data_IF_293793718373
#
_entry.id   IF_293793718373
#
_cell.length_a   1.000
_cell.length_b   1.000
_cell.length_c   1.000
_cell.angle_alpha   90.00
_cell.angle_beta   90.00
_cell.angle_gamma   90.00
#
_symmetry.space_group_name_H-M   'P 1'
#
loop_
_entity.id
_entity.type
_entity.pdbx_description
1 polymer ?
#
# COMPACT_ATOMS: atom_id res chain seq x y z
N UNK A 1 24.27 -14.12 10.66
CA UNK A 1 24.49 -13.15 9.59
C UNK A 1 23.05 -12.34 9.15
N UNK A 2 22.74 -10.91 9.90
CA UNK A 2 21.78 -10.22 9.70
C UNK A 2 21.94 -9.48 8.42
N UNK A 3 21.84 -9.61 7.26
CA UNK A 3 21.95 -9.25 6.10
C UNK A 3 20.72 -8.83 5.85
N UNK A 4 20.54 -7.27 6.28
CA UNK A 4 19.89 -6.36 5.40
C UNK A 4 19.08 -6.62 4.11
N UNK A 5 17.28 -7.02 4.56
CA UNK A 5 16.49 -7.35 4.31
C UNK A 5 15.68 -6.01 3.20
N UNK A 6 16.22 -6.14 2.13
CA UNK A 6 15.43 -4.89 1.71
C UNK A 6 13.94 -5.23 1.46
N UNK A 7 13.29 -5.65 1.65
CA UNK A 7 11.42 -5.91 2.11
C UNK A 7 11.20 -5.35 2.62
N UNK A 8 11.99 -5.08 3.88
CA UNK A 8 11.14 -4.51 5.13
C UNK A 8 11.55 -2.68 4.69
N UNK A 9 12.43 -2.69 3.87
CA UNK A 9 12.57 -0.91 3.55
C UNK A 9 11.34 -0.47 2.28
N UNK A 10 10.74 -1.69 1.59
CA UNK A 10 10.22 -1.35 0.55
C UNK A 10 8.61 -1.66 1.64
N UNK A 11 7.82 -2.18 2.80
CA UNK A 11 6.79 -2.28 3.56
C UNK A 11 7.00 -0.81 4.18
N UNK A 12 8.33 -0.09 5.00
CA UNK A 12 8.23 0.98 5.19
C UNK A 12 8.14 2.09 4.26
N UNK A 13 8.86 1.89 3.37
CA UNK A 13 7.94 2.78 1.81
C UNK A 13 6.87 2.81 2.11
N UNK A 14 6.16 1.68 1.16
CA UNK A 14 4.50 1.54 1.57
C UNK A 14 4.05 2.27 2.69
N UNK A 15 3.79 1.76 3.75
CA UNK A 15 3.27 1.93 4.61
C UNK A 15 3.66 4.31 4.84
N UNK A 16 4.92 4.27 4.74
CA UNK A 16 5.08 6.28 4.61
C UNK A 16 4.25 6.45 3.38
N UNK A 17 4.26 6.06 2.57
CA UNK A 17 3.68 6.65 1.24
C UNK A 17 1.95 6.66 1.67
N UNK A 18 1.58 5.21 2.03
CA UNK A 18 0.07 5.59 2.72
C UNK A 18 -0.30 6.63 3.47
N UNK A 19 0.78 6.65 4.66
CA UNK A 19 0.11 8.18 5.71
C UNK A 19 0.09 9.00 4.71
N UNK A 20 1.77 9.06 4.13
CA UNK A 20 1.23 10.67 3.63
C UNK A 20 0.55 10.63 1.85
N UNK A 21 -0.24 10.08 1.38
CA UNK A 21 -1.55 9.71 0.58
C UNK A 21 -2.49 10.39 1.34
N UNK A 22 -2.78 9.64 2.69
CA UNK A 22 -3.83 10.34 4.12
C UNK A 22 -3.81 12.11 3.83
N UNK A 23 -2.16 12.06 5.11
CA UNK A 23 -2.05 13.43 5.49
C UNK A 23 -1.85 14.40 4.17
N UNK A 24 -1.00 14.36 3.07
CA UNK A 24 -1.23 15.60 1.66
C UNK A 24 -1.44 15.40 0.73
N UNK A 25 -1.99 13.86 0.50
CA UNK A 25 -2.44 13.67 -1.02
C UNK A 25 -4.08 13.55 -1.14
N UNK A 26 -4.87 13.21 0.01
CA UNK A 26 -5.68 14.12 -0.13
C UNK A 26 -6.85 15.25 0.33
N UNK A 27 -7.44 15.70 -0.23
CA UNK A 27 -8.28 16.98 0.51
C UNK A 27 -9.35 16.79 1.95
N UNK A 28 -9.25 17.34 3.21
CA UNK A 28 -10.04 17.24 3.96
C UNK A 28 -11.32 16.96 4.05
N UNK A 29 -11.88 17.58 2.70
CA UNK A 29 -13.09 17.07 2.30
C UNK A 29 -13.33 15.98 1.59
N UNK A 30 -12.71 15.31 0.45
CA UNK A 30 -12.61 14.12 0.39
C UNK A 30 -12.15 13.09 1.30
N UNK A 31 -11.54 13.59 2.58
CA UNK A 31 -11.62 12.45 4.11
C UNK A 31 -12.76 12.50 4.50
N UNK A 32 -13.48 13.75 4.82
CA UNK A 32 -14.63 13.47 5.57
C UNK A 32 -15.85 13.07 4.80
N UNK A 33 -15.66 12.69 3.24
CA UNK A 33 -16.76 12.42 2.84
C UNK A 33 -16.46 10.91 2.25
N UNK A 34 -15.57 10.29 3.00
CA UNK A 34 -14.51 8.91 2.24
C UNK A 34 -13.84 8.25 4.08
N UNK A 35 -14.90 8.23 4.74
CA UNK A 35 -14.32 7.72 5.73
C UNK A 35 -13.78 6.13 5.97
N UNK A 36 -14.66 5.40 5.11
CA UNK A 36 -14.69 4.40 4.79
C UNK A 36 -13.01 3.90 3.97
N UNK A 37 -12.90 4.89 3.26
CA UNK A 37 -11.53 4.69 2.20
C UNK A 37 -10.17 4.88 2.95
N UNK A 38 -10.39 6.41 3.59
CA UNK A 38 -9.42 6.56 4.99
C UNK A 38 -9.29 5.63 5.95
N UNK A 39 -10.00 4.98 6.67
CA UNK A 39 -10.00 3.83 7.61
C UNK A 39 -9.15 2.41 7.14
N UNK A 40 -9.44 2.28 5.55
CA UNK A 40 -8.79 1.11 5.05
C UNK A 40 -7.64 1.13 4.49
N UNK A 41 -6.73 2.78 4.26
CA UNK A 41 -5.82 3.31 3.84
C UNK A 41 -4.80 2.95 5.02
N UNK A 42 -5.26 3.98 5.80
CA UNK A 42 -4.52 3.46 7.98
C UNK A 42 -4.07 1.80 7.95
N UNK A 43 -5.62 1.43 7.82
CA UNK A 43 -5.59 -0.15 8.35
C UNK A 43 -4.13 -0.65 7.50
N UNK A 44 -3.96 -0.32 6.18
CA UNK A 44 -2.91 -0.71 5.20
C UNK A 44 -1.71 -0.61 5.33
N UNK A 45 -1.65 0.88 6.02
CA UNK A 45 -0.08 1.32 6.57
C UNK A 45 -0.06 0.91 7.97
N UNK A 46 -0.62 0.47 8.92
CA UNK A 46 -0.50 -0.21 9.96
C UNK A 46 -0.53 -1.61 9.63
N UNK A 47 -0.91 -2.31 8.83
CA UNK A 47 -0.41 -3.99 8.41
C UNK A 47 0.92 -3.59 7.60
N UNK A 48 1.24 -3.46 6.98
CA UNK A 48 2.58 -2.97 6.13
C UNK A 48 3.47 -2.67 7.59
N UNK A 49 3.31 -1.67 8.41
CA UNK A 49 4.39 -1.58 9.82
C UNK A 49 4.47 -2.89 10.45
N UNK A 50 3.50 -3.91 10.71
CA UNK A 50 3.37 -4.92 11.56
C UNK A 50 4.14 -6.04 10.84
N UNK A 51 4.10 -6.26 9.44
CA UNK A 51 4.69 -6.95 8.67
C UNK A 51 6.18 -7.05 8.81
N UNK A 52 6.73 -5.41 9.08
CA UNK A 52 8.25 -5.23 9.10
C UNK A 52 9.01 -5.89 10.87
N UNK A 53 8.26 -5.91 11.40
CA UNK A 53 8.43 -7.27 12.84
C UNK A 53 8.39 -8.55 12.52
N UNK A 54 7.44 -9.08 11.54
CA UNK A 54 7.40 -10.38 11.28
C UNK A 54 7.52 -11.11 10.04
N UNK A 55 9.01 -10.74 10.33
CA UNK A 55 10.99 -11.11 9.42
C UNK A 55 10.63 -12.76 9.58
N UNK A 56 10.65 -13.07 11.17
CA UNK A 56 11.01 -15.09 11.41
C UNK A 56 9.70 -15.83 10.00
N UNK A 57 8.38 -15.18 9.88
CA UNK A 57 7.58 -15.87 9.01
C UNK A 57 7.56 -15.31 7.57
N UNK A 58 8.42 -15.53 6.58
CA UNK A 58 8.56 -14.91 5.04
C UNK A 58 7.27 -15.55 4.64
N UNK A 59 6.62 -17.09 4.68
CA UNK A 59 4.81 -16.90 4.01
C UNK A 59 3.84 -16.02 4.76
N UNK A 60 4.17 -15.82 5.82
CA UNK A 60 3.23 -14.66 6.21
C UNK A 60 3.10 -13.77 6.09
N UNK A 61 4.47 -12.54 5.66
CA UNK A 61 4.57 -11.30 5.05
C UNK A 61 4.44 -11.91 3.77
N UNK A 62 4.21 -12.70 2.75
CA UNK A 62 3.90 -12.96 2.16
C UNK A 62 2.19 -12.64 1.64
N UNK A 63 1.82 -12.95 2.19
CA UNK A 63 0.18 -13.41 2.76
C UNK A 63 -0.38 -11.71 2.74
N UNK A 64 -0.06 -11.14 3.77
CA UNK A 64 0.23 -10.23 4.45
C UNK A 64 0.34 -8.56 3.55
N UNK A 65 1.75 -8.46 2.13
CA UNK A 65 1.62 -8.13 1.44
C UNK A 65 0.76 -8.28 0.50
N UNK A 66 -0.10 -9.25 0.08
CA UNK A 66 -0.94 -9.69 -0.77
C UNK A 66 -2.19 -8.66 0.03
N UNK A 67 -2.49 -8.51 0.98
CA UNK A 67 -3.64 -8.45 1.73
C UNK A 67 -3.36 -6.69 1.44
N UNK A 68 -2.01 -6.11 1.63
CA UNK A 68 -2.05 -4.07 1.57
C UNK A 68 -2.36 -4.01 0.36
N UNK A 69 -2.17 -5.02 -0.91
CA UNK A 69 -2.24 -4.78 -1.93
C UNK A 69 -4.03 -5.04 -2.48
N UNK A 70 -4.72 -5.97 -2.54
CA UNK A 70 -5.70 -5.50 -2.32
C UNK A 70 -6.61 -4.78 -1.60
N UNK A 71 -6.72 -4.20 -0.62
CA UNK A 71 -6.99 -3.24 0.19
C UNK A 71 -6.89 -2.02 -0.44
N UNK A 72 -5.24 -1.49 -1.28
CA UNK A 72 -5.58 -0.21 -2.03
C UNK A 72 -5.98 -0.84 -3.12
N UNK A 73 -6.20 -1.89 -3.77
CA UNK A 73 -6.96 -2.06 -4.77
C UNK A 73 -8.69 -1.54 -4.77
N UNK A 74 -9.06 -2.08 -3.33
CA UNK A 74 -10.26 -2.03 -3.44
C UNK A 74 -10.75 -0.10 -3.08
N UNK A 75 -9.46 0.28 -2.52
CA UNK A 75 -9.67 2.19 -2.42
C UNK A 75 -9.35 2.30 -4.00
N UNK A 76 -9.06 1.87 -4.53
CA UNK A 76 -8.69 2.27 -6.07
C UNK A 76 -10.29 2.66 -6.64
N UNK A 77 -11.17 1.41 -6.69
CA UNK A 77 -12.46 1.20 -7.19
C UNK A 77 -13.10 1.92 -6.68
N UNK A 78 -13.12 1.93 -4.97
CA UNK A 78 -14.15 3.29 -4.37
C UNK A 78 -13.90 4.33 -5.47
N UNK A 79 -12.90 5.13 -5.54
CA UNK A 79 -12.52 6.35 -6.02
C UNK A 79 -12.50 6.76 -7.08
N UNK A 80 -12.46 5.48 -8.37
CA UNK A 80 -13.45 5.31 -9.39
C UNK A 80 -14.96 5.75 -9.61
N UNK A 81 -15.32 4.70 -8.42
CA UNK A 81 -16.83 4.84 -8.82
C UNK A 81 -17.38 6.27 -8.44
N UNK A 82 -16.63 6.64 -7.36
CA UNK A 82 -17.26 8.16 -6.66
C UNK A 82 -16.61 9.29 -7.99
N UNK A 83 -15.75 9.09 -8.37
CA UNK A 83 -15.22 9.88 -9.43
C UNK A 83 -15.93 10.29 -10.73
N UNK A 84 -16.86 9.03 -10.95
CA UNK A 84 -17.50 8.88 -11.84
C UNK A 84 -18.84 9.25 -11.87
N UNK A 85 -19.20 10.00 -10.23
CA UNK A 85 -20.83 10.22 -9.86
C UNK A 85 -20.29 11.24 -9.30
N UNK A 86 -19.58 12.21 -9.77
CA UNK A 86 -18.94 13.55 -9.23
C UNK A 86 -19.18 14.67 -11.25
N UNK A 87 -20.70 14.81 -11.31
CA UNK A 87 -21.06 15.87 -12.70
C UNK A 87 -19.67 17.10 -12.15
N UNK A 88 -19.32 16.52 -13.63
CA UNK A 88 -18.37 17.66 -13.74
C UNK A 88 -18.43 19.12 -14.20
N UNK A 89 -18.29 19.80 -12.61
CA UNK A 89 -17.79 21.37 -13.19
C UNK A 89 -16.75 21.63 -13.18
N UNK A 90 -16.00 22.15 -14.15
CA UNK A 90 -14.24 23.00 -14.71
C UNK A 90 -13.99 23.47 -13.25
N UNK A 91 -14.54 24.04 -12.24
CA UNK A 91 -14.18 25.33 -11.89
C UNK A 91 -14.27 25.10 -10.62
N UNK A 92 -13.75 24.06 -10.01
CA UNK A 92 -12.97 23.13 -8.33
C UNK A 92 -12.05 23.40 -8.42
N UNK A 93 -10.98 24.14 -8.15
CA UNK A 93 -9.36 24.11 -7.94
C UNK A 93 -9.22 22.83 -6.71
N UNK A 94 -9.85 21.93 -6.44
CA UNK A 94 -9.86 21.05 -5.31
C UNK A 94 -9.96 19.55 -6.31
N UNK A 95 -10.15 19.62 -7.72
CA UNK A 95 -9.35 18.47 -8.53
C UNK A 95 -8.12 17.82 -8.55
N UNK A 96 -7.32 19.06 -8.27
CA UNK A 96 -5.88 18.87 -8.44
C UNK A 96 -5.27 18.17 -7.07
N UNK A 97 -5.69 18.45 -6.01
CA UNK A 97 -5.21 18.07 -4.67
C UNK A 97 -5.17 16.70 -4.87
N UNK A 98 -6.48 16.23 -5.22
CA UNK A 98 -6.62 14.81 -5.36
C UNK A 98 -6.03 13.97 -5.97
N UNK A 99 -5.18 14.32 -7.08
CA UNK A 99 -5.12 14.02 -8.14
C UNK A 99 -3.04 13.26 -7.40
N UNK A 100 -3.26 13.84 -6.48
CA UNK A 100 -1.73 13.64 -5.55
C UNK A 100 -1.72 12.44 -4.93
N UNK A 101 -3.06 12.76 -3.91
CA UNK A 101 -3.41 11.43 -3.27
C UNK A 101 -3.71 9.95 -3.93
N UNK A 102 -3.93 9.97 -5.32
CA UNK A 102 -4.21 8.80 -5.83
C UNK A 102 -2.89 8.40 -6.67
N UNK A 103 -1.49 9.51 -6.42
CA UNK A 103 -0.57 8.83 -7.35
C UNK A 103 0.42 8.29 -5.72
N UNK A 104 0.35 8.49 -4.46
CA UNK A 104 1.15 8.62 -3.44
C UNK A 104 0.13 7.41 -2.95
N UNK A 105 -1.66 6.68 -3.45
CA UNK A 105 -1.43 5.58 -3.05
C UNK A 105 -1.30 5.12 -3.97
N UNK A 106 -1.10 5.08 -5.06
CA UNK A 106 -0.28 3.89 -6.53
C UNK A 106 1.31 3.87 -6.34
N UNK A 107 2.34 4.79 -5.48
CA UNK A 107 2.99 4.85 -5.04
C UNK A 107 3.36 3.28 -4.22
N UNK A 108 2.92 3.59 -2.84
CA UNK A 108 2.40 2.99 -1.75
C UNK A 108 2.32 1.24 -2.78
N UNK A 109 0.82 1.22 -3.57
CA UNK A 109 0.75 -0.02 -3.99
C UNK A 109 1.82 -0.69 -4.82
N UNK A 110 2.79 0.10 -5.40
CA UNK A 110 3.97 -0.42 -6.24
C UNK A 110 5.24 -0.70 -5.25
N UNK A 111 5.02 0.00 -4.35
CA UNK A 111 5.84 0.00 -2.98
C UNK A 111 5.97 -1.69 -2.57
N UNK A 112 4.63 -1.88 -1.94
CA UNK A 112 4.03 -3.43 -1.73
C UNK A 112 4.22 -3.90 -2.95
N UNK A 113 3.96 -3.83 -4.29
CA UNK A 113 4.04 -5.14 -5.17
C UNK A 113 5.42 -5.65 -5.04
N UNK A 114 6.20 -4.54 -5.07
CA UNK A 114 8.02 -4.39 -4.78
C UNK A 114 8.64 -5.64 -3.91
N UNK A 115 7.89 -5.34 -2.42
CA UNK A 115 8.23 -6.36 -1.01
C UNK A 115 7.76 -7.78 -1.58
N UNK A 116 6.06 -7.79 -2.10
CA UNK A 116 5.78 -8.96 -2.54
C UNK A 116 6.94 -9.79 -3.06
N UNK A 117 7.26 -9.24 -3.80
CA UNK A 117 8.19 -9.85 -5.16
C UNK A 117 9.59 -9.80 -4.71
N UNK A 118 10.19 -9.58 -3.51
CA UNK A 118 11.39 -9.64 -2.80
C UNK A 118 11.32 -11.00 -1.92
N UNK A 119 10.09 -10.81 -1.07
CA UNK A 119 9.46 -11.78 0.01
C UNK A 119 9.73 -13.04 -0.94
N UNK A 120 8.76 -12.94 -1.88
CA UNK A 120 8.95 -14.35 -3.05
C UNK A 120 10.07 -14.55 -3.42
N UNK A 121 11.06 -13.56 -3.58
CA UNK A 121 12.47 -14.43 -4.34
C UNK A 121 13.43 -15.37 -2.73
N UNK A 122 12.90 -14.53 -1.62
CA UNK A 122 13.99 -14.79 -0.59
C UNK A 122 12.80 -16.50 -0.11
N UNK A 123 12.00 -16.33 0.36
CA UNK A 123 11.19 -17.72 -0.14
C UNK A 123 11.61 -18.67 -1.05
N UNK A 124 12.10 -18.57 -2.29
CA UNK A 124 12.61 -19.69 -3.14
C UNK A 124 14.04 -20.28 -2.74
N UNK A 125 14.69 -18.84 -2.30
CA UNK A 125 16.08 -19.52 -1.98
C UNK A 125 16.52 -20.47 -0.87
N UNK A 126 15.37 -20.18 0.10
CA UNK A 126 15.81 -21.10 0.95
C UNK A 126 14.65 -22.46 0.61
N UNK A 127 13.60 -22.61 -0.21
CA UNK A 127 13.02 -23.98 -0.28
C UNK A 127 14.05 -23.96 -1.24
N UNK A 128 14.70 -23.61 -2.20
CA UNK A 128 15.99 -24.04 -3.13
C UNK A 128 17.57 -24.80 -2.32
N UNK A 129 17.39 -24.26 -1.36
CA UNK A 129 18.55 -24.66 -0.43
C UNK A 129 17.98 -25.96 0.14
N UNK A 130 16.83 -26.52 0.25
CA UNK A 130 16.76 -27.70 0.95
C UNK A 130 16.20 -28.71 0.00
N UNK A 131 16.55 -28.51 -1.37
CA UNK A 131 15.81 -29.57 -2.36
C UNK A 131 17.55 -30.30 -2.63
N UNK A 132 18.70 -29.76 -2.37
CA UNK A 132 20.13 -29.79 -2.65
C UNK A 132 20.27 -30.65 -1.03
N UNK A 133 20.03 -30.67 -0.17
CA UNK A 133 20.11 -31.91 0.88
C UNK A 133 19.36 -33.29 0.34
#
# INVERSE_FOLDING_TARGET
MILQRVQALYFLAAALLAAASVLWGFSPRWVADNSLAEVLIWISAAVSLVTIFLFKHLALQHVLARMVILINAIVFVIFVLRGLNLSGGASSPEKGIETWGLLLLFASTVAALCASRAVKKDLRIVKSADRLR
#
